data_IF_949041959316
#
_entry.id   IF_949041959316
#
_cell.length_a   1.000
_cell.length_b   1.000
_cell.length_c   1.000
_cell.angle_alpha   90.00
_cell.angle_beta   90.00
_cell.angle_gamma   90.00
#
_symmetry.space_group_name_H-M   'P 1'
#
loop_
_entity.id
_entity.type
_entity.pdbx_description
1 polymer ?
#
# COMPACT_ATOMS: atom_id res chain seq x y z
N UNK A 1 -43.80 28.26 1.44
CA UNK A 1 -42.72 28.83 0.63
C UNK A 1 -40.79 29.41 1.67
N UNK A 2 -40.40 28.01 2.08
CA UNK A 2 -38.95 28.69 2.82
C UNK A 2 -37.97 27.89 2.22
N UNK A 3 -36.97 29.02 2.03
CA UNK A 3 -36.05 28.83 0.97
C UNK A 3 -35.04 27.23 1.68
N UNK A 4 -34.62 26.57 0.33
CA UNK A 4 -33.67 25.54 0.60
C UNK A 4 -32.26 25.42 1.10
N UNK A 5 -31.81 25.05 2.01
CA UNK A 5 -30.42 25.44 2.83
C UNK A 5 -29.38 24.91 1.68
N UNK A 6 -28.94 25.94 1.22
CA UNK A 6 -27.46 25.10 0.31
C UNK A 6 -26.85 24.41 1.74
N UNK A 7 -26.24 23.16 1.05
CA UNK A 7 -25.37 22.89 1.56
C UNK A 7 -23.97 22.60 1.40
N UNK A 8 -23.50 23.85 2.14
CA UNK A 8 -21.93 24.57 1.63
C UNK A 8 -21.24 23.21 1.08
N UNK A 9 -20.94 22.60 0.16
CA UNK A 9 -19.60 21.77 0.59
C UNK A 9 -18.10 21.88 1.18
N UNK A 10 -17.80 21.73 1.67
CA UNK A 10 -16.55 21.68 2.34
C UNK A 10 -15.31 21.91 1.11
N UNK A 11 -14.15 22.52 1.39
CA UNK A 11 -13.42 23.09 0.18
C UNK A 11 -12.83 22.11 -0.30
N UNK A 12 -12.75 21.47 -1.93
CA UNK A 12 -11.33 21.71 -2.23
C UNK A 12 -10.90 20.24 -2.45
N UNK A 13 -11.76 19.01 -2.64
CA UNK A 13 -10.82 18.34 -2.95
C UNK A 13 -12.08 17.59 -4.60
N UNK A 14 -12.49 17.56 -5.44
CA UNK A 14 -13.29 16.96 -6.42
C UNK A 14 -12.93 15.80 -6.41
N UNK A 15 -13.51 14.70 -5.47
CA UNK A 15 -13.25 13.35 -5.50
C UNK A 15 -14.18 12.61 -6.68
N UNK A 16 -14.64 13.14 -7.22
CA UNK A 16 -15.52 12.57 -9.19
C UNK A 16 -14.01 12.77 -9.58
N UNK A 17 -13.13 13.35 -9.65
CA UNK A 17 -11.79 13.39 -10.59
C UNK A 17 -10.63 12.29 -10.41
N UNK A 18 -11.30 11.87 -9.35
CA UNK A 18 -9.96 10.34 -8.50
C UNK A 18 -10.89 9.45 -8.41
N UNK A 19 -11.78 9.45 -9.00
CA UNK A 19 -12.60 8.37 -8.79
C UNK A 19 -12.73 7.17 -9.99
N UNK A 20 -12.93 5.88 -9.68
CA UNK A 20 -12.65 5.26 -10.97
C UNK A 20 -13.80 4.86 -11.93
N UNK A 21 -14.75 4.72 -10.94
CA UNK A 21 -16.32 4.29 -11.63
C UNK A 21 -17.63 4.26 -11.06
N UNK A 22 -18.62 4.24 -11.78
CA UNK A 22 -19.82 4.93 -11.15
C UNK A 22 -20.58 3.98 -10.02
N UNK A 23 -19.39 3.23 -9.95
CA UNK A 23 -20.13 2.01 -8.82
C UNK A 23 -19.08 0.97 -8.12
N UNK A 24 -18.15 1.55 -8.19
CA UNK A 24 -16.60 1.22 -7.40
C UNK A 24 -15.54 2.25 -7.44
N UNK A 25 -14.42 1.25 -6.54
CA UNK A 25 -13.27 2.49 -6.42
C UNK A 25 -12.52 1.79 -5.49
N UNK A 26 -11.06 1.74 -6.26
CA UNK A 26 -10.03 1.37 -5.66
C UNK A 26 -9.33 2.33 -4.67
N UNK A 27 -8.66 1.71 -3.38
CA UNK A 27 -8.36 2.56 -2.62
C UNK A 27 -7.08 1.73 -2.07
N UNK A 28 -5.60 2.27 -2.18
CA UNK A 28 -4.74 1.89 -0.95
C UNK A 28 -4.67 2.25 -0.01
N UNK A 29 -4.33 2.01 1.10
CA UNK A 29 -4.22 2.25 2.37
C UNK A 29 -2.97 1.86 2.89
N UNK A 30 -2.23 2.85 3.88
CA UNK A 30 -1.55 3.03 4.35
C UNK A 30 -0.90 1.98 5.38
N UNK A 31 -1.54 0.81 5.57
CA UNK A 31 -1.57 -0.08 6.40
C UNK A 31 -1.48 -1.62 5.83
N UNK A 32 -0.83 -2.98 6.17
CA UNK A 32 -0.63 -3.50 5.84
C UNK A 32 -1.70 -4.75 5.15
N UNK A 33 -2.74 -4.61 6.50
CA UNK A 33 -4.00 -5.25 6.45
C UNK A 33 -5.07 -4.82 7.06
N UNK A 34 -6.03 -5.12 6.75
CA UNK A 34 -7.81 -4.97 7.65
C UNK A 34 -7.21 -5.29 9.31
N UNK A 35 -6.89 -4.45 10.46
CA UNK A 35 -7.03 -4.32 11.68
C UNK A 35 -8.49 -3.98 12.14
N UNK A 36 -9.01 -4.57 13.26
CA UNK A 36 -9.71 -4.58 13.78
C UNK A 36 -10.57 -2.63 13.89
N UNK A 37 -9.48 -2.38 14.32
CA UNK A 37 -9.10 -0.36 14.47
C UNK A 37 -9.93 0.06 12.64
N UNK A 38 -9.14 -0.30 11.69
CA UNK A 38 -9.52 -0.07 10.59
C UNK A 38 -11.01 -0.42 10.18
N UNK A 39 -11.57 -1.18 10.18
CA UNK A 39 -12.76 -1.92 10.16
C UNK A 39 -13.62 -1.32 10.95
N UNK A 40 -13.44 -1.26 12.27
CA UNK A 40 -14.46 0.00 12.99
C UNK A 40 -14.16 1.17 12.09
N UNK A 41 -13.76 1.70 11.78
CA UNK A 41 -13.32 3.15 11.31
C UNK A 41 -14.42 3.22 9.75
N UNK A 42 -13.95 1.80 9.25
CA UNK A 42 -14.78 1.83 7.47
C UNK A 42 -16.55 1.55 8.22
N UNK A 43 -16.34 0.53 8.93
CA UNK A 43 -18.25 0.18 9.52
C UNK A 43 -18.58 1.51 10.11
N UNK A 44 -18.18 2.17 10.83
CA UNK A 44 -18.66 3.77 10.81
C UNK A 44 -18.96 4.49 10.07
N UNK A 45 -18.08 4.64 9.07
CA UNK A 45 -18.15 5.85 7.94
C UNK A 45 -19.63 5.04 6.76
N UNK A 46 -19.84 4.04 7.05
CA UNK A 46 -20.74 3.25 6.05
C UNK A 46 -21.84 3.53 6.75
N UNK A 47 -22.06 3.15 8.51
CA UNK A 47 -23.28 2.99 9.50
C UNK A 47 -23.62 4.60 9.43
N UNK A 48 -22.88 5.39 8.83
CA UNK A 48 -23.24 6.51 9.19
C UNK A 48 -24.29 7.43 7.85
N UNK A 49 -24.74 6.54 6.75
CA UNK A 49 -25.35 6.51 5.77
C UNK A 49 -26.45 5.42 5.96
N UNK A 50 -27.85 6.08 5.77
CA UNK A 50 -28.94 5.84 5.78
C UNK A 50 -29.68 4.57 5.67
N UNK A 51 -29.62 3.79 6.13
CA UNK A 51 -29.80 2.30 6.67
C UNK A 51 -28.93 1.21 6.35
N UNK A 52 -27.48 1.46 6.71
CA UNK A 52 -26.93 0.67 5.94
C UNK A 52 -26.31 -0.31 7.19
N UNK A 53 -26.33 -1.34 7.37
CA UNK A 53 -25.25 -2.42 8.57
C UNK A 53 -24.41 -2.76 8.04
N UNK A 54 -23.19 -3.51 8.59
CA UNK A 54 -21.99 -4.49 8.34
C UNK A 54 -22.97 -5.70 8.42
N UNK A 55 -22.63 -6.58 7.45
CA UNK A 55 -22.66 -8.17 7.55
C UNK A 55 -21.64 -8.83 8.20
N UNK A 56 -22.20 -9.76 8.90
CA UNK A 56 -21.09 -10.64 9.78
C UNK A 56 -20.59 -11.76 8.67
N UNK A 57 -19.92 -11.40 7.47
CA UNK A 57 -18.92 -12.53 6.64
C UNK A 57 -17.85 -13.27 8.23
N UNK A 58 -17.83 -14.27 7.35
CA UNK A 58 -16.72 -15.21 8.04
C UNK A 58 -15.34 -14.91 8.00
N UNK A 59 -15.16 -13.67 6.90
CA UNK A 59 -13.71 -13.80 6.92
C UNK A 59 -13.62 -12.06 6.52
N UNK A 60 -13.37 -11.36 7.33
CA UNK A 60 -13.15 -9.92 7.02
C UNK A 60 -12.18 -9.51 6.77
N UNK A 61 -11.08 -10.25 7.10
CA UNK A 61 -9.52 -10.80 6.29
C UNK A 61 -9.68 -9.75 5.36
N UNK A 62 -10.00 -11.04 4.03
CA UNK A 62 -10.02 -10.95 2.93
C UNK A 62 -11.42 -9.70 2.29
N UNK A 63 -12.52 -9.73 2.78
CA UNK A 63 -13.82 -8.93 2.41
C UNK A 63 -14.41 -8.44 3.25
N UNK A 64 -15.37 -7.24 3.28
CA UNK A 64 -16.08 -6.58 3.97
C UNK A 64 -17.08 -6.66 3.31
N UNK A 65 -18.60 -6.83 3.86
CA UNK A 65 -19.84 -6.52 2.89
C UNK A 65 -20.83 -5.45 3.90
N UNK A 66 -21.68 -4.80 3.65
CA UNK A 66 -22.66 -3.85 4.11
C UNK A 66 -23.96 -4.24 3.49
N UNK A 67 -24.69 -4.21 3.98
CA UNK A 67 -26.52 -4.27 3.27
C UNK A 67 -27.08 -3.13 4.15
N UNK A 68 -28.01 -2.71 3.20
CA UNK A 68 -29.10 -1.97 3.46
C UNK A 68 -30.28 -2.46 4.12
N UNK A 69 -31.00 -1.91 4.76
CA UNK A 69 -32.80 -2.14 4.76
C UNK A 69 -33.22 -0.90 5.50
N UNK A 70 -34.71 -1.03 5.01
CA UNK A 70 -35.51 -1.99 4.09
C UNK A 70 -35.29 -1.99 2.57
N UNK A 71 -34.17 -0.89 1.83
CA UNK A 71 -34.12 -1.29 0.67
C UNK A 71 -33.33 -2.34 0.39
N UNK A 72 -33.12 -3.10 -0.35
CA UNK A 72 -32.21 -3.98 -0.82
C UNK A 72 -31.18 -2.97 -1.71
N UNK A 73 -29.94 -3.53 -1.14
CA UNK A 73 -28.47 -3.17 -1.37
C UNK A 73 -27.45 -3.25 -0.70
N UNK A 74 -26.17 -4.08 -1.48
CA UNK A 74 -24.85 -4.92 -0.92
C UNK A 74 -23.69 -3.78 -1.12
N UNK A 75 -22.49 -3.49 -0.54
CA UNK A 75 -21.55 -2.87 -0.59
C UNK A 75 -20.64 -3.53 0.10
N UNK A 76 -19.66 -3.90 -0.92
CA UNK A 76 -18.78 -4.79 -0.91
C UNK A 76 -17.23 -4.17 -0.90
N UNK A 77 -16.28 -4.47 -0.20
CA UNK A 77 -14.98 -4.20 -0.09
C UNK A 77 -14.23 -5.72 -0.29
N UNK A 78 -13.20 -5.63 -1.07
CA UNK A 78 -12.11 -7.02 -1.28
C UNK A 78 -10.75 -6.10 -1.14
N UNK A 79 -10.40 -7.10 -0.86
CA UNK A 79 -8.77 -7.01 -0.23
C UNK A 79 -7.95 -8.14 -1.64
N UNK A 80 -7.30 -7.08 -2.51
CA UNK A 80 -6.70 -6.98 -3.80
C UNK A 80 -5.20 -7.77 -3.67
N UNK A 81 -4.49 -7.40 -2.35
CA UNK A 81 -3.30 -7.57 -2.45
C UNK A 81 -3.07 -6.37 -0.31
N UNK A 82 -1.58 -6.75 -0.34
CA UNK A 82 -1.03 -6.46 1.14
C UNK A 82 0.56 -5.78 0.71
N UNK A 83 0.91 -4.94 1.78
CA UNK A 83 2.09 -4.18 1.99
C UNK A 83 2.22 -2.99 0.25
N UNK A 84 1.48 -2.00 0.52
CA UNK A 84 0.59 -1.37 1.29
C UNK A 84 -1.21 -2.24 1.09
N UNK A 85 -1.87 -2.18 1.73
CA UNK A 85 -3.02 -2.81 1.78
C UNK A 85 -3.48 -2.15 0.68
N UNK A 86 -4.40 -3.13 -0.84
CA UNK A 86 -4.77 -2.71 -1.71
C UNK A 86 -6.52 -2.61 -1.75
N UNK A 87 -7.34 -2.65 -1.75
CA UNK A 87 -9.11 -2.67 -1.69
C UNK A 87 -9.74 -2.22 -3.01
N UNK A 88 -10.76 -2.88 -3.26
CA UNK A 88 -11.71 -2.32 -4.20
C UNK A 88 -13.12 -2.47 -3.39
N UNK A 89 -13.97 -1.36 -3.84
CA UNK A 89 -15.31 -1.42 -2.87
C UNK A 89 -15.93 -0.87 -3.99
N UNK A 90 -17.38 -2.04 -4.26
CA UNK A 90 -18.34 -2.19 -5.09
C UNK A 90 -18.99 -2.08 -4.48
N UNK A 91 -20.48 -1.13 -4.98
CA UNK A 91 -21.66 -1.35 -4.70
C UNK A 91 -22.59 -1.74 -5.57
N UNK A 92 -23.77 -2.33 -5.50
CA UNK A 92 -24.78 -3.33 -6.10
C UNK A 92 -25.34 -1.59 -6.73
N UNK A 93 -25.64 -1.88 -8.00
CA UNK A 93 -26.47 -0.54 -9.00
C UNK A 93 -27.67 -0.91 -8.19
N UNK A 94 -28.25 -1.57 -7.76
CA UNK A 94 -29.68 -1.80 -6.93
C UNK A 94 -29.87 -0.91 -5.77
N UNK A 95 -28.53 -0.50 -5.05
CA UNK A 95 -28.20 0.36 -4.03
C UNK A 95 -28.31 2.11 -4.93
N UNK A 96 -28.52 1.97 -6.17
CA UNK A 96 -28.53 3.26 -6.89
C UNK A 96 -28.35 4.51 -5.88
N UNK A 97 -28.71 5.66 -5.51
CA UNK A 97 -28.29 7.09 -4.84
C UNK A 97 -27.26 6.40 -3.28
N UNK A 98 -28.01 5.57 -2.81
CA UNK A 98 -28.15 5.47 -1.28
C UNK A 98 -25.90 4.74 -1.30
N UNK A 99 -25.79 3.50 -2.22
CA UNK A 99 -24.70 3.06 -2.60
C UNK A 99 -23.41 3.69 -2.98
N UNK A 100 -24.02 4.63 -3.53
CA UNK A 100 -22.83 6.03 -3.95
C UNK A 100 -22.53 6.62 -3.02
N UNK A 101 -23.48 7.15 -1.72
CA UNK A 101 -23.29 8.01 -0.62
C UNK A 101 -22.21 7.18 -0.17
N UNK A 102 -22.64 5.99 0.28
CA UNK A 102 -21.90 4.94 1.13
C UNK A 102 -20.41 4.67 0.83
N UNK A 103 -20.35 4.49 -0.71
CA UNK A 103 -19.22 4.27 -1.04
C UNK A 103 -18.39 5.81 -1.23
N UNK A 104 -19.10 6.76 -1.32
CA UNK A 104 -18.34 7.88 -1.27
C UNK A 104 -17.69 8.05 0.57
N UNK A 105 -18.60 7.89 1.29
CA UNK A 105 -18.47 8.09 2.73
C UNK A 105 -16.89 7.26 3.19
N UNK A 106 -16.76 6.16 2.31
CA UNK A 106 -15.58 4.76 2.41
C UNK A 106 -14.13 5.69 2.00
N UNK A 107 -14.76 6.52 0.96
CA UNK A 107 -13.55 6.69 0.34
C UNK A 107 -12.61 8.10 1.17
N UNK A 108 -13.98 9.14 1.69
CA UNK A 108 -13.94 10.00 3.02
C UNK A 108 -12.62 9.05 3.95
N UNK A 109 -13.37 8.31 4.36
CA UNK A 109 -13.07 8.09 5.59
C UNK A 109 -11.48 7.25 4.96
N UNK A 110 -10.87 6.53 4.12
CA UNK A 110 -10.01 6.18 3.83
C UNK A 110 -8.77 7.52 3.29
N UNK A 111 -9.40 8.21 2.81
CA UNK A 111 -8.63 9.82 2.93
C UNK A 111 -7.77 9.97 4.26
N UNK A 112 -8.95 9.98 5.19
CA UNK A 112 -8.48 10.40 6.58
C UNK A 112 -7.83 9.84 7.41
N UNK A 113 -7.43 8.45 6.74
CA UNK A 113 -6.15 7.65 7.38
C UNK A 113 -5.28 8.20 6.52
N UNK A 114 -4.66 8.78 5.65
CA UNK A 114 -3.76 8.66 4.35
C UNK A 114 -3.52 7.99 3.33
N UNK A 115 -5.14 7.19 3.07
CA UNK A 115 -5.71 6.17 2.22
C UNK A 115 -5.42 7.05 0.59
N UNK A 116 -5.26 6.31 -0.49
CA UNK A 116 -5.79 7.29 -1.72
C UNK A 116 -6.35 6.59 -2.97
N UNK A 117 -7.81 6.90 -3.48
CA UNK A 117 -8.20 6.36 -4.62
C UNK A 117 -7.07 5.85 -5.58
N UNK A 118 -7.55 5.15 -6.30
CA UNK A 118 -6.90 4.78 -7.67
C UNK A 118 -7.62 4.73 -8.94
N UNK A 119 -6.90 5.03 -10.27
CA UNK A 119 -7.76 4.56 -11.14
C UNK A 119 -7.23 3.34 -11.49
N UNK A 120 -8.08 2.87 -12.96
CA UNK A 120 -8.20 1.64 -12.99
C UNK A 120 -7.06 1.31 -14.03
N UNK A 121 -6.20 2.31 -14.49
CA UNK A 121 -5.38 2.61 -15.43
C UNK A 121 -3.63 2.42 -14.44
N UNK A 122 -4.21 2.89 -13.00
CA UNK A 122 -2.97 2.41 -11.82
C UNK A 122 -3.09 1.12 -11.89
N UNK A 123 -4.10 0.26 -11.19
CA UNK A 123 -4.79 -0.86 -10.58
C UNK A 123 -3.19 -1.81 -10.98
N UNK A 124 -3.07 -2.03 -12.33
CA UNK A 124 -2.80 -3.07 -12.54
C UNK A 124 -1.05 -3.41 -11.98
N UNK A 125 -0.20 -1.60 -11.97
CA UNK A 125 1.11 -1.48 -11.80
C UNK A 125 1.00 -1.91 -10.38
N UNK A 126 0.23 -1.22 -9.47
CA UNK A 126 0.35 -0.92 -8.11
C UNK A 126 0.08 -2.63 -7.48
N UNK A 127 -0.81 -3.18 -8.21
CA UNK A 127 -0.89 -4.70 -7.87
C UNK A 127 0.25 -5.52 -7.80
N UNK A 128 0.91 -5.21 -9.09
CA UNK A 128 2.31 -6.06 -9.14
C UNK A 128 3.56 -5.57 -8.16
N UNK A 129 3.56 -4.27 -7.87
CA UNK A 129 4.20 -4.06 -6.74
C UNK A 129 3.77 -4.28 -4.96
N UNK A 130 2.42 -4.71 -4.95
CA UNK A 130 2.12 -4.97 -4.04
C UNK A 130 2.13 -6.27 -4.06
N UNK A 131 2.40 -7.30 -4.81
CA UNK A 131 3.07 -8.57 -4.85
C UNK A 131 3.80 -8.70 -4.77
N UNK A 132 5.41 -7.70 -5.15
CA UNK A 132 6.70 -7.92 -4.87
C UNK A 132 7.18 -7.57 -3.74
N UNK A 133 6.36 -6.36 -2.82
CA UNK A 133 6.23 -6.35 -1.25
C UNK A 133 5.58 -6.88 -0.46
N UNK A 134 4.85 -7.69 -0.95
CA UNK A 134 4.07 -9.35 -0.41
C UNK A 134 5.08 -9.72 0.06
N UNK A 135 5.43 -10.45 -1.23
CA UNK A 135 7.03 -11.68 -1.17
C UNK A 135 7.84 -11.09 -0.37
N UNK A 136 8.79 -9.56 -0.08
CA UNK A 136 9.58 -9.13 0.57
C UNK A 136 9.22 -9.02 2.17
N UNK A 137 7.51 -9.20 2.72
CA UNK A 137 7.41 -9.27 3.91
C UNK A 137 6.93 -10.27 4.18
N UNK A 138 7.31 -11.13 3.55
CA UNK A 138 6.68 -12.84 3.71
C UNK A 138 8.12 -13.13 4.18
N UNK A 139 9.26 -12.97 3.47
CA UNK A 139 11.05 -12.99 4.08
C UNK A 139 10.90 -12.23 5.35
N UNK A 140 10.44 -11.20 5.50
CA UNK A 140 10.59 -10.87 6.83
C UNK A 140 9.58 -11.39 8.15
N UNK A 141 8.63 -11.58 7.58
CA UNK A 141 7.93 -12.91 8.64
C UNK A 141 8.40 -13.71 9.29
N UNK A 142 9.23 -14.46 7.99
CA UNK A 142 9.70 -16.30 8.66
C UNK A 142 10.74 -15.60 9.17
N UNK A 143 11.91 -14.40 8.81
CA UNK A 143 12.96 -13.88 10.04
C UNK A 143 12.54 -13.97 11.38
N UNK A 144 11.38 -13.31 11.20
CA UNK A 144 10.62 -12.53 12.62
C UNK A 144 10.04 -13.82 13.61
N UNK A 145 9.85 -14.41 12.93
CA UNK A 145 9.03 -16.12 13.57
C UNK A 145 10.03 -16.74 14.06
N UNK A 146 11.64 -17.07 13.25
CA UNK A 146 12.55 -17.24 13.88
C UNK A 146 13.37 -16.85 15.35
N UNK A 147 13.38 -15.44 14.68
CA UNK A 147 13.84 -14.75 16.24
C UNK A 147 12.87 -14.36 17.07
N UNK A 148 11.49 -14.43 17.05
CA UNK A 148 10.58 -14.75 18.13
C UNK A 148 11.08 -16.25 18.73
N UNK A 149 10.79 -17.11 18.19
CA UNK A 149 11.48 -18.38 18.73
C UNK A 149 12.79 -18.32 19.46
N UNK A 150 13.30 -17.51 19.09
CA UNK A 150 14.86 -17.81 20.03
C UNK A 150 14.40 -16.89 21.38
N UNK A 151 13.38 -16.12 21.37
CA UNK A 151 13.33 -15.31 22.32
C UNK A 151 12.73 -16.31 24.09
N UNK A 152 12.00 -17.65 23.04
CA UNK A 152 11.47 -18.47 24.01
C UNK A 152 12.54 -19.91 24.15
N UNK A 153 13.56 -19.78 23.87
CA UNK A 153 14.53 -21.09 23.80
C UNK A 153 15.46 -20.77 24.37
N UNK A 154 16.47 -21.90 25.02
CA UNK A 154 17.72 -21.58 25.06
C UNK A 154 18.59 -23.21 24.55
N UNK A 155 19.88 -22.78 23.99
CA UNK A 155 20.67 -23.98 23.15
C UNK A 155 21.61 -24.74 24.53
N UNK A 156 21.76 -25.02 24.31
CA UNK A 156 22.99 -26.45 25.14
C UNK A 156 24.31 -26.05 24.57
N UNK A 157 25.53 -25.72 25.33
CA UNK A 157 26.74 -25.90 24.60
C UNK A 157 27.06 -27.00 24.53
N UNK A 158 26.87 -28.23 24.88
CA UNK A 158 27.20 -29.62 24.70
C UNK A 158 26.78 -30.61 24.16
N UNK A 159 25.60 -30.12 23.93
CA UNK A 159 24.74 -31.20 22.38
C UNK A 159 23.68 -30.19 22.30
N UNK A 160 23.38 -30.61 20.76
CA UNK A 160 22.27 -29.93 19.81
C UNK A 160 21.21 -29.88 20.41
N UNK A 161 20.45 -30.17 21.41
CA UNK A 161 19.12 -30.17 22.23
C UNK A 161 18.80 -28.78 22.73
N UNK A 162 17.53 -28.23 22.49
CA UNK A 162 16.51 -26.55 22.98
C UNK A 162 16.21 -27.29 24.13
N UNK A 163 15.94 -25.98 24.73
CA UNK A 163 15.18 -25.83 26.20
C UNK A 163 14.87 -25.02 25.81
N UNK A 164 13.23 -25.12 27.14
CA UNK A 164 12.69 -24.01 27.39
C UNK A 164 13.53 -22.95 27.67
N UNK A 165 13.39 -20.90 27.60
CA UNK A 165 14.35 -20.18 28.12
C UNK A 165 14.59 -20.61 29.42
N UNK A 166 14.20 -20.77 30.35
CA UNK A 166 13.84 -21.29 31.86
C UNK A 166 14.59 -22.25 32.21
N UNK A 167 14.53 -23.07 31.18
CA UNK A 167 15.05 -24.51 31.88
C UNK A 167 16.33 -24.37 33.16
N UNK A 168 16.46 -25.19 33.82
CA UNK A 168 17.39 -25.47 34.76
C UNK A 168 18.69 -26.56 34.06
N UNK A 169 18.45 -27.12 33.83
CA UNK A 169 18.70 -28.61 32.74
C UNK A 169 18.39 -28.56 31.50
N UNK A 170 19.42 -29.34 31.03
CA UNK A 170 18.96 -29.52 29.46
C UNK A 170 18.03 -30.62 29.35
N UNK A 171 16.98 -30.91 28.31
CA UNK A 171 16.10 -31.51 28.43
C UNK A 171 16.93 -32.83 27.34
N UNK A 172 17.93 -32.62 26.65
CA UNK A 172 18.88 -34.11 26.05
C UNK A 172 19.79 -34.21 26.83
N UNK A 173 20.36 -34.10 27.48
CA UNK A 173 21.70 -34.24 27.68
C UNK A 173 22.02 -33.92 29.44
N UNK A 174 20.65 -33.62 29.73
CA UNK A 174 20.90 -32.98 31.28
C UNK A 174 21.77 -32.32 32.22
N UNK A 175 22.44 -31.99 31.70
CA UNK A 175 23.40 -30.98 31.70
C UNK A 175 22.79 -29.68 32.95
N UNK A 176 23.19 -29.42 33.98
CA UNK A 176 22.90 -28.51 34.76
C UNK A 176 23.30 -26.79 33.85
N UNK A 177 22.83 -25.81 33.48
CA UNK A 177 22.61 -24.79 32.98
C UNK A 177 23.95 -24.03 34.03
N UNK A 178 24.68 -23.61 33.82
CA UNK A 178 25.30 -22.73 34.59
C UNK A 178 25.39 -20.59 34.42
N UNK A 179 25.43 -20.25 34.94
CA UNK A 179 25.79 -18.42 35.07
C UNK A 179 26.15 -18.29 33.98
N UNK A 180 27.36 -18.65 33.33
CA UNK A 180 28.24 -18.29 31.81
C UNK A 180 27.10 -18.77 30.75
N UNK A 181 26.43 -19.87 31.19
CA UNK A 181 25.37 -20.24 30.06
C UNK A 181 24.03 -19.24 30.00
N UNK A 182 23.70 -18.83 31.13
CA UNK A 182 22.59 -17.90 31.51
C UNK A 182 22.99 -16.37 31.30
N UNK A 183 24.17 -15.87 31.10
CA UNK A 183 24.69 -14.72 30.23
C UNK A 183 24.46 -15.14 28.70
N UNK A 184 24.59 -15.89 28.15
CA UNK A 184 24.77 -16.40 26.57
C UNK A 184 23.56 -16.36 26.33
N UNK A 185 22.33 -16.67 27.28
CA UNK A 185 21.13 -17.03 26.19
C UNK A 185 20.51 -15.29 26.82
N UNK A 186 20.91 -14.88 27.78
CA UNK A 186 20.71 -13.52 28.03
C UNK A 186 21.41 -12.37 26.91
N UNK A 187 22.34 -12.53 26.03
CA UNK A 187 23.02 -11.64 24.88
C UNK A 187 22.14 -12.04 24.04
N UNK A 188 22.20 -13.22 23.91
CA UNK A 188 21.05 -13.93 22.29
C UNK A 188 20.36 -13.06 22.48
N UNK A 189 19.22 -13.45 23.66
CA UNK A 189 17.93 -12.85 23.60
C UNK A 189 17.88 -10.92 23.71
N UNK A 190 19.00 -10.26 23.70
CA UNK A 190 19.14 -9.35 23.70
C UNK A 190 19.28 -8.88 22.10
N UNK A 191 20.02 -9.56 21.62
CA UNK A 191 20.25 -9.31 19.81
C UNK A 191 19.14 -10.27 19.66
N UNK A 192 18.27 -10.95 19.16
CA UNK A 192 16.84 -11.26 19.00
C UNK A 192 16.04 -10.03 19.36
N UNK A 193 15.97 -9.85 19.89
CA UNK A 193 14.68 -8.62 20.51
C UNK A 193 15.29 -7.21 19.58
N UNK A 194 16.39 -7.09 19.73
CA UNK A 194 17.31 -6.01 18.68
C UNK A 194 16.88 -6.24 17.11
N UNK A 195 16.59 -7.32 16.86
CA UNK A 195 16.36 -8.17 15.38
C UNK A 195 15.25 -7.43 14.92
N UNK A 196 13.98 -8.17 15.79
CA UNK A 196 12.86 -8.02 15.67
C UNK A 196 12.41 -6.48 16.09
N UNK A 197 12.72 -5.57 16.57
CA UNK A 197 12.47 -4.44 16.34
C UNK A 197 12.87 -3.53 14.93
N UNK A 198 13.82 -4.35 14.71
CA UNK A 198 14.65 -3.84 13.63
C UNK A 198 13.55 -4.47 11.85
N UNK A 199 13.22 -5.66 12.04
CA UNK A 199 12.19 -6.19 11.43
C UNK A 199 10.89 -5.59 11.22
N UNK A 200 10.23 -5.07 12.50
CA UNK A 200 8.94 -4.60 13.11
C UNK A 200 9.03 -3.16 12.20
N UNK A 201 9.97 -2.29 11.93
CA UNK A 201 10.53 -1.39 11.36
C UNK A 201 10.46 -1.01 9.88
N UNK A 202 11.04 -2.26 9.22
CA UNK A 202 10.97 -2.73 8.00
C UNK A 202 9.63 -3.01 7.30
N UNK A 203 9.09 -4.19 7.71
CA UNK A 203 7.64 -4.30 7.34
C UNK A 203 6.88 -2.93 7.06
N UNK A 204 6.71 -2.21 8.29
CA UNK A 204 5.83 -0.87 8.66
C UNK A 204 6.53 0.16 7.67
N UNK A 205 7.86 0.30 6.96
CA UNK A 205 8.21 0.56 5.79
C UNK A 205 7.96 0.52 4.26
N UNK A 206 7.54 -1.19 4.45
CA UNK A 206 7.25 -1.63 3.02
C UNK A 206 5.50 -1.28 3.39
N UNK A 207 4.74 -1.32 3.94
CA UNK A 207 2.96 -0.43 4.26
C UNK A 207 3.07 0.15 4.41
N UNK A 208 4.06 1.57 4.57
CA UNK A 208 3.35 2.97 4.30
C UNK A 208 3.55 3.62 2.98
N UNK A 209 3.53 2.54 1.93
CA UNK A 209 3.55 3.20 0.14
C UNK A 209 4.40 4.23 -0.10
N UNK A 210 5.71 4.36 0.69
CA UNK A 210 6.58 5.50 -0.16
C UNK A 210 7.10 4.79 -1.51
N UNK A 211 7.27 5.95 -2.03
CA UNK A 211 7.43 5.98 -3.15
C UNK A 211 9.11 5.59 -3.24
N UNK A 212 8.83 4.68 -3.75
CA UNK A 212 10.32 4.13 -4.12
C UNK A 212 10.52 4.87 -5.14
N UNK A 213 11.70 5.91 -5.12
CA UNK A 213 12.51 6.46 -6.27
C UNK A 213 12.17 5.81 -7.47
N UNK A 214 11.10 7.05 -8.27
CA UNK A 214 10.82 6.41 -9.76
C UNK A 214 12.09 6.54 -10.23
N UNK A 215 12.28 4.96 -10.75
CA UNK A 215 13.71 5.28 -11.25
C UNK A 215 13.44 5.46 -12.72
N UNK A 216 13.50 6.78 -13.01
CA UNK A 216 13.51 7.44 -14.14
C UNK A 216 14.71 8.04 -13.98
N UNK A 217 15.97 7.93 -13.75
CA UNK A 217 17.49 8.32 -13.88
C UNK A 217 17.63 6.62 -15.14
N UNK A 218 17.42 6.63 -15.84
CA UNK A 218 18.35 5.99 -16.94
C UNK A 218 19.70 7.07 -17.00
N UNK A 219 20.65 6.07 -16.64
CA UNK A 219 22.21 6.93 -17.05
C UNK A 219 22.67 7.31 -17.76
N UNK A 220 22.23 8.65 -17.77
CA UNK A 220 23.11 9.59 -18.97
C UNK A 220 24.41 9.19 -19.18
N UNK A 221 24.78 8.29 -20.42
CA UNK A 221 26.34 8.02 -21.01
C UNK A 221 26.64 8.99 -20.78
N UNK A 222 28.54 8.80 -20.20
CA UNK A 222 29.41 10.21 -20.34
C UNK A 222 29.36 10.77 -21.70
N UNK A 223 29.35 12.04 -21.92
CA UNK A 223 30.03 13.05 -22.90
C UNK A 223 30.80 12.95 -23.49
N UNK A 224 31.46 12.19 -23.42
CA UNK A 224 33.15 12.59 -23.79
C UNK A 224 33.43 13.68 -24.60
N UNK A 225 33.26 15.16 -23.49
CA UNK A 225 33.88 16.66 -24.35
C UNK A 225 35.52 16.18 -24.51
N UNK A 226 36.55 15.95 -25.06
CA UNK A 226 37.41 16.19 -25.39
C UNK A 226 37.24 17.22 -26.35
N UNK A 227 38.15 18.02 -25.76
CA UNK A 227 39.15 18.91 -27.07
C UNK A 227 38.57 20.60 -27.70
N UNK A 228 39.08 21.57 -27.03
CA UNK A 228 38.58 22.85 -27.28
C UNK A 228 39.08 23.18 -29.11
N UNK A 229 39.05 24.66 -29.50
CA UNK A 229 39.29 24.46 -30.51
C UNK A 229 40.16 25.23 -31.47
N UNK A 230 40.72 25.09 -33.10
CA UNK A 230 40.69 26.28 -33.12
C UNK A 230 39.51 26.43 -34.80
N UNK A 231 39.88 27.88 -34.78
CA UNK A 231 40.06 28.73 -35.69
C UNK A 231 39.53 28.52 -37.42
N UNK A 232 38.49 29.68 -37.91
CA UNK A 232 38.93 30.69 -38.76
C UNK A 232 38.90 29.82 -40.43
N UNK A 233 37.65 29.53 -41.39
CA UNK A 233 37.51 30.77 -42.29
C UNK A 233 36.26 30.73 -43.12
N UNK A 234 35.83 32.45 -43.15
CA UNK A 234 34.65 32.76 -44.16
C UNK A 234 35.10 32.75 -45.21
N UNK A 235 34.14 33.28 -46.40
CA UNK A 235 32.83 33.40 -46.04
C UNK A 235 32.45 32.40 -47.50
N UNK A 236 31.28 32.88 -48.15
CA UNK A 236 30.23 33.88 -48.94
C UNK A 236 28.88 32.62 -49.20
N UNK A 237 27.78 33.83 -49.24
CA UNK A 237 26.43 34.03 -49.19
C UNK A 237 26.28 34.28 -50.71
N UNK A 238 25.52 34.02 -51.61
CA UNK A 238 24.24 34.67 -51.40
C UNK A 238 22.85 33.86 -52.02
N UNK A 239 22.29 33.75 -51.51
CA UNK A 239 20.98 34.43 -52.14
C UNK A 239 20.03 34.17 -52.79
N UNK A 240 18.38 34.15 -52.69
CA UNK A 240 17.42 33.04 -52.54
C UNK A 240 16.45 33.43 -54.23
N UNK A 241 16.10 32.30 -54.40
CA UNK A 241 15.16 32.54 -55.58
C UNK A 241 13.47 32.81 -55.05
N UNK A 242 13.40 33.82 -55.16
CA UNK A 242 11.60 34.19 -55.25
C UNK A 242 11.01 33.40 -56.62
N UNK A 243 9.71 32.47 -56.43
CA UNK A 243 8.69 32.75 -57.19
C UNK A 243 7.59 32.64 -56.75
N UNK A 244 6.53 33.49 -56.79
CA UNK A 244 5.23 33.23 -56.43
C UNK A 244 4.60 33.29 -58.02
N UNK A 245 3.16 32.96 -57.92
CA UNK A 245 1.72 33.04 -59.10
C UNK A 245 1.95 32.18 -59.91
N UNK A 246 1.04 31.49 -60.82
CA UNK A 246 -0.57 31.43 -60.33
C UNK A 246 -1.10 30.18 -61.90
N UNK A 247 -2.61 30.28 -61.78
CA UNK A 247 -3.68 29.50 -62.00
C UNK A 247 -4.20 28.83 -62.65
N UNK A 248 -5.61 28.17 -62.50
CA UNK A 248 -6.11 27.69 -63.50
C UNK A 248 -6.00 26.26 -64.29
N UNK A 249 -7.04 25.57 -64.63
CA UNK A 249 -8.32 25.45 -65.22
C UNK A 249 -8.67 23.81 -64.75
N UNK A 250 -10.23 24.09 -64.52
CA UNK A 250 -11.08 22.58 -64.70
C UNK A 250 -11.04 21.78 -65.88
N UNK A 251 -10.94 20.67 -66.32
CA UNK A 251 -12.32 20.46 -66.60
C UNK A 251 -12.23 18.86 -66.55
#
# INVERSE_FOLDING_TARGET
MAREGQVTEPAGVSLRRRWTGRHYAHLLLPVPYLTEPAVAVLDAAVTAADGWRPYDDADPVLARRWHRHPAAGTLRLAVLGWYPLLVTVGADPAGGRAGRRALARLAEAALSVDGRPLSDAELPGRLRAAADRGAAAADLHERAAAERAELTRRRCPACPAISDRLATHCGGCDRRFTGADDERRDAAHRAASDRLHRLGTELDRLARDRPMRTSTDEPTPPTDVAGGPPSTDRPTTPEPVDQADRPGESS
#
